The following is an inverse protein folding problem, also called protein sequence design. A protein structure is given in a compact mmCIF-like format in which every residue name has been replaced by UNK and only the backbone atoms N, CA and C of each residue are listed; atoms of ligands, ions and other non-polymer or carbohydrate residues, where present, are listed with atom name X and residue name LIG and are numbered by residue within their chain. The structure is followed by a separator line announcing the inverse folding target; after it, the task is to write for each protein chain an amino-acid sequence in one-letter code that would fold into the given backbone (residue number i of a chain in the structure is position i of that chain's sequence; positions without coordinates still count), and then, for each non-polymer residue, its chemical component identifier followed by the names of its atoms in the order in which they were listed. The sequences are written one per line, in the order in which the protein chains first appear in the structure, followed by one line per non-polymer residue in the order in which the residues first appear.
data_IF_906933358261
#
_entry.id   IF_906933358261
#
_cell.length_a   1.000
_cell.length_b   1.000
_cell.length_c   1.000
_cell.angle_alpha   90.00
_cell.angle_beta   90.00
_cell.angle_gamma   90.00
#
_symmetry.space_group_name_H-M   'P 1'
#
loop_
_entity.id
_entity.type
_entity.pdbx_description
1 polymer ?
#
# COMPACT_ATOMS: atom_id res chain seq x y z
N UNK A 1 24.16 4.60 1.17
CA UNK A 1 24.74 4.12 2.35
C UNK A 1 23.33 3.36 2.88
N UNK A 2 23.09 2.20 2.50
CA UNK A 2 21.82 1.68 3.01
C UNK A 2 21.97 0.90 4.69
N UNK A 3 21.47 1.87 5.10
CA UNK A 3 21.60 1.80 7.07
C UNK A 3 20.75 0.51 7.06
N UNK A 4 21.21 -0.01 8.04
CA UNK A 4 20.81 -1.56 8.48
C UNK A 4 21.01 -2.79 7.65
N UNK A 5 21.79 -3.13 6.33
CA UNK A 5 22.29 -4.26 6.11
C UNK A 5 20.85 -4.97 5.32
N UNK A 6 19.90 -3.92 4.98
CA UNK A 6 18.73 -4.67 4.45
C UNK A 6 19.27 -4.59 2.46
N UNK A 7 18.84 -5.60 1.85
CA UNK A 7 19.11 -6.17 0.40
C UNK A 7 18.08 -4.33 -0.08
N UNK A 8 18.82 -4.48 -1.09
CA UNK A 8 18.35 -3.30 -2.48
C UNK A 8 17.30 -4.19 -2.81
N UNK A 9 15.54 -3.92 -2.64
CA UNK A 9 14.25 -4.56 -2.60
C UNK A 9 12.97 -3.57 -4.31
N UNK A 10 13.06 -4.53 -5.00
CA UNK A 10 12.54 -4.61 -6.03
C UNK A 10 10.71 -4.51 -6.13
N UNK A 11 10.49 -4.14 -6.61
CA UNK A 11 8.72 -4.32 -6.91
C UNK A 11 8.50 -5.76 -7.46
N UNK A 12 7.98 -6.36 -7.02
CA UNK A 12 7.35 -7.53 -7.49
C UNK A 12 8.19 -9.02 -7.07
N UNK A 13 10.02 -8.59 -5.92
CA UNK A 13 10.43 -9.08 -5.65
C UNK A 13 10.05 -10.53 -4.76
N UNK A 14 10.37 -11.47 -5.12
CA UNK A 14 10.35 -12.77 -4.08
C UNK A 14 11.16 -12.95 -3.16
N UNK A 15 11.26 -13.20 -1.85
CA UNK A 15 12.11 -13.38 -1.27
C UNK A 15 11.75 -13.90 0.68
N UNK A 16 12.29 -15.06 0.66
CA UNK A 16 12.30 -15.62 2.47
C UNK A 16 12.50 -14.43 3.46
N UNK A 17 12.36 -14.70 4.20
CA UNK A 17 13.15 -13.46 5.84
C UNK A 17 12.20 -14.49 6.86
N UNK A 18 13.68 -14.28 7.98
CA UNK A 18 12.70 -14.51 9.66
C UNK A 18 12.70 -13.32 10.08
N UNK A 19 11.34 -13.40 10.98
CA UNK A 19 11.18 -12.11 11.98
C UNK A 19 12.45 -12.75 13.28
N UNK A 20 12.94 -11.89 14.15
CA UNK A 20 13.23 -11.64 15.47
C UNK A 20 12.72 -12.75 16.05
N UNK A 21 11.78 -12.90 16.15
CA UNK A 21 10.86 -14.28 16.84
C UNK A 21 11.11 -15.43 16.35
N UNK A 22 11.53 -15.74 15.20
CA UNK A 22 11.80 -17.00 14.67
C UNK A 22 10.52 -17.53 13.43
N UNK A 23 9.53 -16.67 13.20
CA UNK A 23 8.75 -17.12 11.93
C UNK A 23 9.01 -16.72 11.09
N UNK A 24 8.77 -17.61 10.08
CA UNK A 24 10.05 -17.38 8.75
C UNK A 24 8.55 -17.03 7.71
N UNK A 25 8.61 -15.30 6.81
CA UNK A 25 7.86 -15.57 5.74
C UNK A 25 8.60 -15.71 4.46
N UNK A 26 7.56 -16.63 2.91
CA UNK A 26 7.99 -16.06 1.93
C UNK A 26 6.86 -15.24 1.54
N UNK A 27 7.29 -14.47 0.05
CA UNK A 27 6.87 -12.82 0.27
C UNK A 27 6.95 -12.37 -0.99
N UNK A 28 6.33 -11.93 -1.44
CA UNK A 28 6.06 -11.28 -2.71
C UNK A 28 6.31 -9.48 -2.38
N UNK A 29 7.57 -8.66 -3.06
CA UNK A 29 7.44 -6.94 -2.56
C UNK A 29 6.42 -6.58 -3.47
N UNK A 30 5.94 -5.37 -2.43
CA UNK A 30 5.01 -4.47 -2.91
C UNK A 30 5.34 -3.18 -3.05
N UNK A 31 5.95 -2.66 -1.95
CA UNK A 31 6.34 -1.44 -1.77
C UNK A 31 7.37 -1.51 -0.24
N UNK A 32 8.82 -0.36 -0.23
CA UNK A 32 9.26 -0.42 0.84
C UNK A 32 8.66 1.60 1.05
N UNK A 33 7.81 1.16 2.65
CA UNK A 33 7.29 2.19 3.34
C UNK A 33 8.46 3.25 3.64
N UNK A 34 8.26 5.03 3.69
CA UNK A 34 8.95 5.84 4.36
C UNK A 34 9.30 5.97 5.34
N UNK A 35 10.50 6.07 6.26
CA UNK A 35 10.53 6.10 7.29
C UNK A 35 10.40 4.48 8.27
N UNK A 36 9.22 4.48 9.16
CA UNK A 36 8.75 3.86 9.88
C UNK A 36 7.80 3.08 9.36
N UNK A 37 7.03 3.12 8.45
CA UNK A 37 6.11 2.48 7.72
C UNK A 37 6.01 0.74 7.08
N UNK A 38 7.02 0.59 7.88
CA UNK A 38 7.77 -0.77 7.18
C UNK A 38 7.28 -0.99 5.80
N UNK A 39 7.50 -2.30 5.20
CA UNK A 39 7.64 -2.87 3.90
C UNK A 39 6.14 -3.96 3.73
N UNK A 40 5.87 -3.42 3.08
CA UNK A 40 4.41 -4.06 2.09
C UNK A 40 4.37 -5.02 1.02
N UNK A 41 4.08 -6.00 1.64
CA UNK A 41 4.24 -7.72 0.77
C UNK A 41 2.95 -8.06 0.49
N UNK A 42 2.90 -8.95 -0.32
CA UNK A 42 1.94 -10.15 -0.43
C UNK A 42 2.09 -11.04 0.19
N UNK A 43 1.35 -12.14 0.67
CA UNK A 43 1.80 -13.16 1.59
C UNK A 43 1.47 -14.43 0.29
N UNK A 44 1.73 -15.38 0.38
CA UNK A 44 1.41 -16.83 -0.07
C UNK A 44 -0.32 -16.75 -0.36
N UNK A 45 -0.83 -16.46 0.79
CA UNK A 45 -2.35 -16.94 1.06
C UNK A 45 -3.11 -15.32 -0.28
N UNK A 46 -2.14 -14.62 -0.53
CA UNK A 46 -2.90 -13.71 -1.35
C UNK A 46 -3.26 -11.93 -0.63
N UNK A 47 -2.52 -12.56 0.87
CA UNK A 47 -3.05 -11.49 1.59
C UNK A 47 -2.09 -10.36 1.45
N UNK A 48 -2.81 -8.81 1.67
CA UNK A 48 -1.56 -7.83 1.86
C UNK A 48 -1.08 -7.87 2.97
N UNK A 49 0.23 -7.28 4.10
CA UNK A 49 0.90 -6.89 4.99
C UNK A 49 1.57 -6.33 4.50
N UNK A 50 1.40 -5.82 6.30
CA UNK A 50 2.68 -4.62 6.38
C UNK A 50 3.65 -5.54 7.40
N UNK A 51 5.14 -5.54 7.54
CA UNK A 51 6.29 -5.86 8.02
C UNK A 51 7.15 -4.84 8.43
N UNK A 52 7.04 -5.14 9.94
CA UNK A 52 8.18 -4.17 10.53
C UNK A 52 9.57 -4.07 9.93
N UNK A 53 10.32 -2.99 9.71
CA UNK A 53 11.89 -3.30 9.23
C UNK A 53 12.35 -4.03 10.39
N UNK A 54 12.34 -3.15 11.32
CA UNK A 54 13.30 -3.42 12.66
C UNK A 54 12.96 -4.69 13.87
N UNK A 55 11.94 -5.74 13.14
CA UNK A 55 11.44 -6.81 13.31
C UNK A 55 12.35 -8.07 12.52
N UNK A 56 13.00 -7.73 11.35
CA UNK A 56 13.69 -8.86 10.56
C UNK A 56 15.15 -8.91 10.75
N UNK A 57 15.42 -10.24 10.75
CA UNK A 57 16.57 -11.18 10.44
C UNK A 57 16.89 -10.73 9.01
N UNK A 58 17.64 -9.22 9.05
CA UNK A 58 18.19 -8.87 7.16
C UNK A 58 19.24 -10.46 7.00
N UNK A 59 19.87 -10.66 7.78
CA UNK A 59 20.98 -11.84 7.82
C UNK A 59 20.66 -13.14 7.22
N UNK A 60 18.81 -13.42 7.40
CA UNK A 60 18.36 -14.59 6.67
C UNK A 60 17.55 -14.31 5.36
N UNK A 61 17.62 -12.94 4.86
CA UNK A 61 16.85 -12.80 3.52
C UNK A 61 17.31 -13.79 2.37
N UNK A 62 17.04 -14.30 2.20
CA UNK A 62 16.99 -15.39 0.82
C UNK A 62 15.77 -15.07 -0.45
N UNK A 63 16.33 -14.33 -1.82
CA UNK A 63 15.73 -14.38 -2.76
C UNK A 63 15.13 -15.33 -3.23
N UNK A 64 13.84 -15.36 -3.74
CA UNK A 64 13.51 -16.61 -3.82
C UNK A 64 13.00 -16.47 -5.62
N UNK A 65 12.81 -17.62 -6.12
CA UNK A 65 12.28 -17.37 -7.78
C UNK A 65 10.76 -16.72 -8.37
N UNK A 66 11.52 -15.43 -9.17
CA UNK A 66 10.00 -14.89 -9.52
C UNK A 66 8.57 -15.89 -9.87
N UNK A 67 8.80 -17.28 -10.29
CA UNK A 67 7.75 -17.73 -10.27
C UNK A 67 7.20 -17.74 -8.63
N UNK A 68 5.52 -17.67 -9.23
CA UNK A 68 4.79 -17.15 -8.12
C UNK A 68 3.37 -16.30 -8.41
N UNK A 69 3.01 -16.16 -7.20
CA UNK A 69 2.11 -15.50 -7.32
C UNK A 69 2.39 -13.91 -7.83
N UNK A 70 1.11 -13.45 -8.57
CA UNK A 70 1.53 -11.57 -8.66
C UNK A 70 1.45 -10.77 -7.90
N UNK A 71 2.10 -9.80 -7.94
CA UNK A 71 2.04 -8.34 -6.49
C UNK A 71 0.49 -8.25 -6.61
N UNK A 72 0.29 -7.89 -7.76
CA UNK A 72 -1.98 -7.55 -7.47
C UNK A 72 -2.43 -8.24 -8.52
N UNK A 73 -3.64 -8.61 -8.05
CA UNK A 73 -4.39 -9.87 -8.25
C UNK A 73 -6.05 -9.01 -8.70
N UNK A 74 -6.92 -9.43 -9.40
CA UNK A 74 -8.22 -9.50 -9.63
C UNK A 74 -8.69 -9.34 -7.96
N UNK A 75 -9.87 -8.24 -7.91
CA UNK A 75 -10.17 -8.29 -6.86
C UNK A 75 -9.58 -7.30 -5.64
N UNK A 76 -8.31 -6.96 -5.97
CA UNK A 76 -7.54 -6.08 -5.41
C UNK A 76 -8.29 -4.52 -5.07
N UNK A 77 -9.00 -3.96 -3.59
CA UNK A 77 -8.38 -2.30 -3.56
C UNK A 77 -8.02 -1.41 -4.16
N UNK A 78 -8.21 -0.75 -5.32
CA UNK A 78 -7.19 0.10 -5.75
C UNK A 78 -7.85 1.36 -5.81
N UNK A 79 -6.76 2.74 -5.93
CA UNK A 79 -6.61 3.93 -5.89
C UNK A 79 -6.03 4.28 -7.67
N UNK A 80 -6.98 4.44 -8.37
CA UNK A 80 -5.97 5.62 -9.43
C UNK A 80 -6.41 6.92 -9.64
N UNK A 81 -5.26 7.68 -10.10
CA UNK A 81 -5.15 8.71 -10.27
C UNK A 81 -5.35 8.83 -12.28
N UNK A 82 -6.15 9.52 -12.56
CA UNK A 82 -6.56 9.39 -14.18
C UNK A 82 -6.98 11.03 -14.28
N UNK A 83 -7.01 11.77 -15.57
CA UNK A 83 -7.46 13.03 -16.31
C UNK A 83 -8.36 13.21 -15.02
N UNK A 84 -9.23 12.45 -15.02
CA UNK A 84 -10.44 12.65 -14.70
C UNK A 84 -10.73 12.78 -13.19
N UNK A 85 -9.85 12.46 -12.44
CA UNK A 85 -9.80 12.89 -10.89
C UNK A 85 -9.00 11.64 -10.47
N UNK A 86 -9.48 11.04 -8.82
CA UNK A 86 -8.99 10.06 -8.15
C UNK A 86 -10.09 9.14 -8.45
N UNK A 87 -9.93 7.75 -8.60
CA UNK A 87 -10.65 6.78 -8.92
C UNK A 87 -10.69 6.14 -7.42
N UNK A 88 -11.94 5.36 -6.98
CA UNK A 88 -11.84 4.14 -5.95
C UNK A 88 -12.32 2.76 -6.68
N UNK A 89 -11.78 1.32 -6.67
CA UNK A 89 -12.68 0.48 -7.22
C UNK A 89 -11.86 -0.34 -6.74
N UNK A 90 -12.30 -1.75 -7.43
CA UNK A 90 -12.01 -2.92 -7.37
C UNK A 90 -11.30 -3.08 -8.67
N UNK A 91 -10.26 -3.32 -8.50
CA UNK A 91 -9.76 -4.41 -9.78
C UNK A 91 -10.07 -5.72 -10.43
N UNK A 92 -10.70 -5.34 -11.80
CA UNK A 92 -11.13 -6.75 -12.43
C UNK A 92 -10.12 -7.56 -12.87
N UNK A 93 -9.87 -6.66 -14.07
CA UNK A 93 -8.70 -7.38 -14.67
C UNK A 93 -7.43 -6.11 -15.31
N UNK A 94 -6.32 -6.54 -15.17
CA UNK A 94 -5.40 -5.74 -15.91
C UNK A 94 -5.01 -6.18 -17.23
N UNK A 95 -4.91 -5.20 -18.19
CA UNK A 95 -4.58 -5.68 -19.43
C UNK A 95 -3.70 -4.70 -19.81
N UNK A 96 -2.39 -5.32 -20.77
CA UNK A 96 -0.90 -4.40 -20.68
C UNK A 96 -1.92 -2.61 -21.52
N UNK A 97 -2.84 -2.51 -21.90
CA UNK A 97 -3.51 -1.25 -22.59
C UNK A 97 -4.71 -1.02 -21.81
N UNK A 98 -5.23 -1.33 -20.50
CA UNK A 98 -6.27 -0.95 -19.81
C UNK A 98 -6.38 -1.07 -18.61
N UNK A 99 -6.88 -0.48 -17.67
CA UNK A 99 -7.02 -0.72 -16.33
C UNK A 99 -8.72 -1.12 -15.65
N UNK A 100 -8.89 -1.94 -15.60
CA UNK A 100 -10.79 -2.05 -15.37
C UNK A 100 -10.86 -2.41 -14.10
N UNK A 101 -11.49 -1.33 -13.35
CA UNK A 101 -11.86 -1.66 -12.16
C UNK A 101 -13.77 -1.74 -11.73
N UNK A 102 -13.74 -1.85 -11.18
CA UNK A 102 -15.25 -1.88 -10.69
C UNK A 102 -15.55 -1.12 -9.55
N UNK A 103 -16.27 -0.24 -9.81
CA UNK A 103 -16.32 1.05 -8.84
C UNK A 103 -17.60 0.49 -7.60
N UNK A 104 -17.28 1.54 -6.91
CA UNK A 104 -18.23 1.10 -5.61
C UNK A 104 -19.62 1.14 -5.37
N UNK A 105 -20.15 2.04 -6.72
CA UNK A 105 -21.83 1.74 -7.33
C UNK A 105 -22.07 0.51 -8.49
N UNK A 106 -21.27 -0.36 -7.98
CA UNK A 106 -21.26 -1.31 -8.94
C UNK A 106 -21.25 -1.25 -10.33
N UNK A 107 -20.64 -0.50 -10.84
CA UNK A 107 -20.71 -0.06 -12.20
C UNK A 107 -18.76 -0.62 -12.01
N UNK A 108 -18.57 -1.15 -14.08
CA UNK A 108 -17.48 -1.52 -14.41
C UNK A 108 -16.70 -0.08 -15.22
N UNK A 109 -15.89 -0.02 -15.32
CA UNK A 109 -14.94 1.10 -16.01
C UNK A 109 -13.70 0.54 -16.62
N UNK A 110 -13.52 1.15 -17.78
CA UNK A 110 -12.41 0.84 -18.33
C UNK A 110 -11.50 1.98 -18.62
N UNK A 111 -10.20 2.21 -17.89
CA UNK A 111 -9.66 3.17 -18.11
C UNK A 111 -8.20 3.01 -19.40
N UNK A 112 -8.13 3.76 -20.47
CA UNK A 112 -6.87 3.51 -21.02
C UNK A 112 -5.82 3.56 -20.35
N UNK A 113 -4.24 2.47 -20.64
CA UNK A 113 -3.45 2.91 -19.50
C UNK A 113 -2.95 4.38 -19.47
N UNK A 114 -2.54 5.14 -20.60
CA UNK A 114 -2.63 6.44 -20.74
C UNK A 114 -3.04 6.93 -20.51
N UNK A 115 -4.25 7.07 -19.60
CA UNK A 115 -4.73 8.02 -18.75
C UNK A 115 -4.62 7.70 -17.33
N UNK A 116 -3.88 6.95 -16.54
CA UNK A 116 -3.46 6.46 -15.81
C UNK A 116 -2.10 7.20 -15.37
N UNK A 117 -2.27 8.27 -14.56
CA UNK A 117 -0.53 8.76 -14.00
C UNK A 117 0.04 8.14 -12.67
N UNK A 118 -1.29 7.54 -12.03
CA UNK A 118 -0.98 6.73 -10.66
C UNK A 118 -1.77 5.53 -10.48
N UNK A 119 -1.15 4.86 -9.59
CA UNK A 119 -1.71 3.74 -9.11
C UNK A 119 -1.95 2.92 -8.10
N UNK A 120 -2.56 3.00 -7.15
CA UNK A 120 -2.05 2.30 -5.59
C UNK A 120 -3.05 1.37 -5.41
N UNK A 121 -2.17 -0.02 -4.99
CA UNK A 121 -3.28 -0.67 -4.14
C UNK A 121 -3.52 -0.44 -2.72
N UNK A 122 -4.83 -0.62 -2.11
CA UNK A 122 -5.10 -0.01 -0.89
C UNK A 122 -5.19 -0.87 0.13
N UNK A 123 -4.16 -0.68 1.07
CA UNK A 123 -4.05 -1.38 2.23
C UNK A 123 -4.65 -1.04 3.49
N UNK A 124 -5.80 -1.69 3.80
CA UNK A 124 -6.33 -1.71 5.10
C UNK A 124 -5.76 -1.14 6.79
N UNK A 125 -5.10 -0.71 7.06
CA UNK A 125 -3.79 -0.65 8.32
C UNK A 125 -4.65 -0.78 9.65
N UNK A 126 -4.29 -1.33 10.24
CA UNK A 126 -4.62 -1.86 11.77
C UNK A 126 -4.01 -0.79 12.45
N UNK A 127 -2.89 -0.41 12.77
CA UNK A 127 -2.58 1.03 12.71
C UNK A 127 -1.35 1.62 12.04
N UNK A 128 -1.08 3.20 12.72
CA UNK A 128 -0.57 4.15 11.45
C UNK A 128 0.80 4.07 11.87
N UNK A 129 1.90 4.77 11.85
CA UNK A 129 3.31 4.44 11.78
C UNK A 129 3.76 5.96 11.32
N UNK A 130 4.59 6.69 11.79
CA UNK A 130 4.99 7.73 11.07
C UNK A 130 5.43 7.22 9.53
N UNK A 131 5.63 8.02 8.75
CA UNK A 131 5.64 8.20 7.57
C UNK A 131 4.45 7.61 6.26
N UNK A 132 3.67 6.99 6.54
CA UNK A 132 2.89 6.10 6.31
C UNK A 132 1.69 7.25 5.46
N UNK A 133 1.60 6.89 3.90
CA UNK A 133 0.64 7.54 3.22
C UNK A 133 -0.80 6.91 3.64
N UNK A 134 -1.86 8.39 4.16
CA UNK A 134 -3.30 7.82 4.23
C UNK A 134 -3.98 8.17 4.16
N UNK A 135 -5.37 7.76 3.84
CA UNK A 135 -6.76 7.81 3.21
C UNK A 135 -7.86 7.44 4.42
N UNK A 136 -7.95 8.41 5.09
CA UNK A 136 -8.92 8.26 6.55
C UNK A 136 -10.14 9.59 6.09
N UNK A 137 -11.07 8.84 7.01
CA UNK A 137 -12.54 9.46 6.54
C UNK A 137 -12.71 10.04 8.24
N UNK A 138 -12.70 11.39 8.76
CA UNK A 138 -13.51 11.44 10.08
C UNK A 138 -15.30 11.19 9.88
N UNK A 139 -15.49 10.91 11.82
CA UNK A 139 -17.07 10.40 11.84
C UNK A 139 -17.51 11.42 11.10
N UNK A 140 -17.50 12.57 10.83
CA UNK A 140 -18.76 13.63 10.30
C UNK A 140 -18.55 13.56 8.86
N UNK A 141 -17.99 12.78 8.05
CA UNK A 141 -17.52 12.13 6.52
C UNK A 141 -16.63 13.09 5.53
N UNK A 142 -15.77 14.04 6.55
CA UNK A 142 -14.71 14.50 5.55
C UNK A 142 -13.69 14.04 5.61
N UNK A 143 -13.34 13.35 4.26
CA UNK A 143 -11.93 12.58 3.90
C UNK A 143 -10.64 13.28 4.31
N UNK A 144 -9.67 12.76 4.69
CA UNK A 144 -8.39 13.76 4.67
C UNK A 144 -7.32 12.37 3.94
N UNK A 145 -6.50 13.25 3.03
CA UNK A 145 -5.25 12.31 2.83
C UNK A 145 -3.84 13.55 2.61
N UNK A 146 -3.06 12.67 3.01
CA UNK A 146 -1.78 13.20 3.47
C UNK A 146 -1.14 12.01 3.89
N UNK A 147 0.26 11.86 4.52
CA UNK A 147 1.35 11.60 5.24
C UNK A 147 0.85 11.90 6.58
N UNK A 148 1.30 10.65 7.41
CA UNK A 148 1.00 10.35 9.15
C UNK A 148 2.86 11.04 9.43
N UNK A 149 2.50 12.28 10.64
CA UNK A 149 4.23 12.94 11.12
C UNK A 149 4.61 12.02 11.69
N UNK A 150 3.43 12.14 13.16
CA UNK A 150 3.32 11.38 14.48
C UNK A 150 2.33 11.31 15.15
N UNK A 151 2.15 10.10 15.97
CA UNK A 151 0.82 9.80 16.90
C UNK A 151 1.61 10.04 18.14
N UNK A 152 1.34 11.46 18.41
CA UNK A 152 1.54 11.92 19.56
C UNK A 152 0.39 11.22 21.13
N UNK A 153 1.11 11.70 22.22
CA UNK A 153 0.71 11.19 23.30
C UNK A 153 -0.34 12.13 23.49
N UNK A 154 -2.11 11.44 23.56
CA UNK A 154 -3.07 12.42 23.92
C UNK A 154 -3.93 11.53 22.71
N UNK A 155 -3.19 10.58 21.98
CA UNK A 155 -4.56 9.76 20.67
C UNK A 155 -4.58 11.00 20.00
N UNK A 156 -3.31 11.71 19.19
CA UNK A 156 -3.89 13.05 18.31
C UNK A 156 -2.97 12.25 17.04
N UNK A 157 -3.46 12.11 15.86
CA UNK A 157 -2.81 12.26 14.55
C UNK A 157 -2.40 13.54 14.20
N UNK A 158 -1.10 13.69 13.65
CA UNK A 158 -0.66 14.47 13.52
C UNK A 158 -0.19 14.11 11.65
N UNK A 159 -0.17 15.01 10.75
CA UNK A 159 -0.08 14.76 9.59
C UNK A 159 -0.19 15.99 8.49
N UNK A 160 0.74 15.99 7.75
CA UNK A 160 0.92 16.73 6.31
C UNK A 160 -0.07 16.70 5.81
N UNK A 161 -1.20 17.09 4.77
CA UNK A 161 -2.23 16.65 4.03
C UNK A 161 -1.62 16.82 2.53
N UNK A 162 -2.01 16.19 1.34
CA UNK A 162 -1.84 16.34 0.19
C UNK A 162 -1.12 17.63 -0.47
N UNK A 163 -2.39 19.06 0.25
CA UNK A 163 -2.37 20.13 -0.57
C UNK A 163 -1.35 20.59 0.31
N UNK A 164 -0.15 20.37 1.11
CA UNK A 164 0.47 20.73 1.58
C UNK A 164 0.13 21.62 3.36
N UNK A 165 -1.00 21.53 3.81
CA UNK A 165 -1.57 21.53 5.06
C UNK A 165 -1.10 20.98 5.96
N UNK A 166 -1.07 21.01 6.96
CA UNK A 166 -1.16 20.61 8.04
C UNK A 166 -2.52 20.14 9.57
N UNK A 167 -2.86 18.60 9.27
CA UNK A 167 -4.02 18.28 10.46
C UNK A 167 -3.62 17.50 11.35
N UNK A 168 -4.24 18.33 12.71
CA UNK A 168 -4.37 17.70 13.70
C UNK A 168 -5.10 17.02 14.81
N UNK A 169 -5.37 15.70 13.94
CA UNK A 169 -6.90 15.26 14.06
C UNK A 169 -7.01 14.08 15.39
N UNK A 170 -8.18 14.63 16.39
CA UNK A 170 -8.63 13.76 17.74
C UNK A 170 -8.48 12.15 17.25
N UNK A 171 -8.33 11.09 17.58
CA UNK A 171 -8.47 10.05 16.83
C UNK A 171 -9.68 9.30 17.47
N UNK A 172 -10.08 9.88 18.36
CA UNK A 172 -11.99 9.61 18.62
C UNK A 172 -12.85 10.16 17.70
N UNK A 173 -12.61 11.18 16.56
CA UNK A 173 -13.21 11.74 15.67
C UNK A 173 -12.83 11.03 14.12
N UNK A 174 -11.86 10.04 14.57
CA UNK A 174 -11.55 9.31 13.30
C UNK A 174 -12.49 7.83 13.26
N UNK A 175 -12.97 7.95 11.79
CA UNK A 175 -13.27 6.62 11.66
C UNK A 175 -12.35 5.42 11.41
N UNK A 176 -11.95 4.59 12.42
CA UNK A 176 -11.17 3.62 12.51
C UNK A 176 -10.84 2.53 11.07
N UNK A 177 -12.42 2.20 10.91
CA UNK A 177 -12.27 1.44 10.13
C UNK A 177 -12.29 1.90 8.43
N UNK A 178 -11.81 3.24 8.29
CA UNK A 178 -11.59 3.74 7.01
C UNK A 178 -10.59 4.23 6.32
N UNK A 179 -9.73 3.80 7.31
CA UNK A 179 -8.22 3.96 8.04
C UNK A 179 -7.43 2.81 6.23
N UNK A 180 -7.02 3.51 4.98
CA UNK A 180 -6.05 3.09 4.37
C UNK A 180 -4.84 3.53 3.76
N UNK A 181 -3.67 2.67 3.47
CA UNK A 181 -2.74 3.55 3.14
C UNK A 181 -3.08 2.94 1.78
N UNK A 182 -2.34 3.85 0.65
CA UNK A 182 -2.06 3.82 -0.66
C UNK A 182 -0.88 3.36 -0.71
N UNK A 183 -0.24 1.93 -1.20
CA UNK A 183 0.87 1.77 -1.98
C UNK A 183 0.63 2.01 -3.15
N UNK A 184 1.98 2.29 -4.08
CA UNK A 184 2.17 2.50 -4.75
C UNK A 184 2.76 1.39 -5.77
N UNK A 185 1.82 1.30 -7.00
CA UNK A 185 2.34 0.19 -7.54
C UNK A 185 2.79 0.96 -9.16
N UNK A 186 4.12 -0.03 -9.49
CA UNK A 186 4.56 0.71 -10.96
C UNK A 186 3.46 0.39 -11.99
N UNK A 187 3.15 0.84 -12.68
CA UNK A 187 2.37 1.40 -13.57
C UNK A 187 2.54 -0.03 -14.68
N UNK A 188 3.53 -0.30 -15.07
CA UNK A 188 4.70 -0.93 -15.97
C UNK A 188 4.71 -2.24 -15.53
N UNK A 189 4.74 -2.86 -13.95
CA UNK A 189 4.69 -4.05 -13.83
C UNK A 189 2.87 -4.83 -13.57
N UNK A 190 2.29 -4.24 -14.40
CA UNK A 190 0.74 -4.43 -14.62
C UNK A 190 0.87 -5.40 -15.94
N UNK A 191 1.25 -5.97 -15.99
CA UNK A 191 1.96 -7.37 -16.62
C UNK A 191 0.92 -8.65 -17.01
N UNK A 192 -0.27 -8.98 -17.70
CA UNK A 192 -1.00 -9.92 -17.45
C UNK A 192 -0.09 -11.69 -17.01
N UNK A 193 -1.12 -11.76 -16.04
CA UNK A 193 -0.47 -13.47 -15.57
C UNK A 193 -1.58 -14.52 -17.23
N UNK A 194 -0.84 -14.81 -17.56
CA UNK A 194 -1.96 -15.62 -18.90
C UNK A 194 -2.84 -16.37 -18.49
#
# INVERSE_FOLDING_TARGET
MSSNGMPDLSFGQRFRIQSLRGSQYSVCLLSVGKGDSGIYIRLEDGRVARLDKRRLKWDTFEPLDPTGEPPVHAGDEVLVECSSGTLRGTLLENVNDEVSLRLPIGSDLKLPRGDVSELFLLFRARDLKPGDGVILKSRSGNEYRGSVRSLVAGRRLVMTLTNGGEASLRLSKIDLSSIMVPIPIPLDSLSVAG
#
